data_IF_952855104299
#
_entry.id   IF_952855104299
#
_cell.length_a   1.000
_cell.length_b   1.000
_cell.length_c   1.000
_cell.angle_alpha   90.00
_cell.angle_beta   90.00
_cell.angle_gamma   90.00
#
_symmetry.space_group_name_H-M   'P 1'
#
loop_
_entity.id
_entity.type
_entity.pdbx_description
1 polymer ?
#
# COMPACT_ATOMS: atom_id res chain seq x y z
N UNK A 1 2.65 5.35 6.43
CA UNK A 1 1.87 5.75 5.19
C UNK A 1 0.59 5.13 5.02
N UNK A 2 -0.16 5.74 4.14
CA UNK A 2 -1.25 5.37 3.93
C UNK A 2 -1.49 4.94 2.57
N UNK A 3 -2.54 3.80 2.81
CA UNK A 3 -2.83 2.79 1.53
C UNK A 3 -3.90 3.60 1.49
N UNK A 4 -4.33 3.83 -0.48
CA UNK A 4 -5.64 4.06 -0.61
C UNK A 4 -6.12 2.82 -0.86
N UNK A 5 -5.75 1.87 -2.03
CA UNK A 5 -6.36 0.92 -2.53
C UNK A 5 -5.46 -0.43 -2.55
N UNK A 6 -6.58 -1.80 -2.50
CA UNK A 6 -5.84 -2.79 -2.61
C UNK A 6 -6.83 -4.32 -3.70
N UNK A 7 -5.61 -4.52 -4.31
CA UNK A 7 -6.60 -5.48 -5.35
C UNK A 7 -5.79 -6.95 -5.47
N UNK A 8 -6.51 -7.73 -5.70
CA UNK A 8 -5.73 -9.05 -5.83
C UNK A 8 -5.64 -9.17 -7.34
N UNK A 9 -4.04 -9.40 -7.67
CA UNK A 9 -3.66 -9.43 -9.31
C UNK A 9 -3.43 -10.65 -9.46
N UNK A 10 -3.58 -11.08 -10.99
CA UNK A 10 -3.76 -12.07 -11.47
C UNK A 10 -3.11 -13.39 -11.09
N UNK A 11 -1.86 -12.90 -10.70
CA UNK A 11 -0.99 -14.25 -10.41
C UNK A 11 -1.48 -14.49 -8.59
N UNK A 12 -2.27 -13.83 -7.78
CA UNK A 12 -2.81 -14.53 -6.41
C UNK A 12 -1.88 -13.12 -5.58
N UNK A 13 -1.07 -12.36 -6.02
CA UNK A 13 -0.38 -11.20 -5.22
C UNK A 13 -1.17 -10.19 -4.91
N UNK A 14 -1.06 -9.36 -4.31
CA UNK A 14 -2.06 -8.06 -3.63
C UNK A 14 -1.20 -7.01 -4.60
N UNK A 15 -1.70 -6.14 -5.20
CA UNK A 15 -0.84 -4.96 -5.72
C UNK A 15 -1.90 -3.69 -4.46
N UNK A 16 -0.73 -2.68 -3.92
CA UNK A 16 -1.50 -1.89 -3.55
C UNK A 16 -0.73 -0.51 -3.60
N UNK A 17 -1.79 0.83 -3.25
CA UNK A 17 -1.59 1.84 -3.58
C UNK A 17 -1.54 2.27 -2.77
N UNK A 18 -0.50 3.11 -2.60
CA UNK A 18 0.12 4.55 -1.81
C UNK A 18 -0.87 5.74 -1.82
N UNK A 19 -0.85 6.53 -0.48
CA UNK A 19 -1.36 7.94 -1.27
C UNK A 19 -1.14 8.54 0.20
N UNK A 20 0.17 8.97 -0.20
CA UNK A 20 1.08 9.72 1.05
C UNK A 20 1.18 11.07 0.69
N UNK A 21 0.79 11.46 -0.70
CA UNK A 21 0.61 12.42 -1.17
C UNK A 21 -0.49 13.18 -1.18
N UNK A 22 -1.44 12.90 -0.96
CA UNK A 22 -2.74 13.00 0.01
C UNK A 22 -3.10 14.12 0.87
N UNK A 23 -3.07 15.50 0.90
CA UNK A 23 -3.11 16.44 1.72
C UNK A 23 -4.26 16.67 1.96
N UNK A 24 -5.71 15.77 2.28
CA UNK A 24 -6.85 15.64 2.75
C UNK A 24 -6.73 15.27 3.99
N UNK A 25 -5.84 14.70 4.47
CA UNK A 25 -6.03 13.80 5.72
C UNK A 25 -4.89 14.96 6.09
N UNK A 26 -5.57 15.60 7.46
CA UNK A 26 -4.83 17.19 8.56
C UNK A 26 -4.19 15.68 9.30
N UNK A 27 -2.81 16.23 9.50
CA UNK A 27 -1.87 15.50 10.75
C UNK A 27 -1.47 14.14 10.01
N UNK A 28 -1.33 13.73 8.86
CA UNK A 28 -0.32 12.76 8.23
C UNK A 28 0.90 12.82 8.08
N UNK A 29 1.66 12.10 7.82
CA UNK A 29 3.36 12.20 7.74
C UNK A 29 3.62 13.29 6.08
N UNK A 30 4.44 13.58 6.10
CA UNK A 30 4.87 13.93 4.96
C UNK A 30 5.07 12.82 3.93
N UNK A 31 4.76 13.03 2.70
CA UNK A 31 5.44 12.06 1.72
C UNK A 31 7.20 12.20 1.82
N UNK A 32 7.77 10.78 1.22
CA UNK A 32 8.79 10.95 1.41
C UNK A 32 8.90 10.89 -0.30
N UNK A 33 10.57 11.30 -0.46
CA UNK A 33 10.69 11.07 -2.28
C UNK A 33 10.36 9.36 -2.81
N UNK A 34 9.80 9.74 -4.11
CA UNK A 34 9.29 8.61 -4.41
C UNK A 34 7.57 7.72 -3.74
N UNK A 35 7.20 8.90 -3.09
CA UNK A 35 5.63 8.17 -3.20
C UNK A 35 4.85 9.02 -4.16
N UNK A 36 3.50 8.77 -4.91
CA UNK A 36 3.26 7.57 -4.10
C UNK A 36 3.58 6.29 -4.91
N UNK A 37 3.29 5.14 -4.28
CA UNK A 37 3.81 3.94 -4.88
C UNK A 37 3.07 2.54 -5.17
N UNK A 38 2.98 1.94 -6.35
CA UNK A 38 2.20 1.10 -6.65
C UNK A 38 3.38 -0.62 -5.78
N UNK A 39 2.76 -0.97 -4.69
CA UNK A 39 3.68 -1.95 -4.62
C UNK A 39 2.59 -3.47 -4.86
N UNK A 40 3.99 -4.62 -5.18
CA UNK A 40 3.12 -6.02 -5.53
C UNK A 40 3.78 -6.99 -4.19
N UNK A 41 3.04 -7.59 -3.39
CA UNK A 41 2.57 -8.04 -1.90
C UNK A 41 2.49 -9.40 -2.42
N UNK A 42 3.74 -10.19 -2.28
CA UNK A 42 3.30 -11.66 -2.67
C UNK A 42 2.84 -12.30 -0.90
N UNK A 43 2.06 -13.37 -0.93
CA UNK A 43 1.23 -13.80 0.19
C UNK A 43 2.04 -14.96 0.23
N UNK A 44 2.26 -15.38 1.42
CA UNK A 44 2.78 -16.70 2.30
C UNK A 44 1.41 -17.25 3.17
N UNK A 45 1.62 -18.47 3.59
CA UNK A 45 0.24 -19.20 4.50
C UNK A 45 0.65 -18.52 5.65
N UNK A 46 -0.78 -18.27 6.45
CA UNK A 46 -0.29 -17.57 7.55
C UNK A 46 0.03 -18.80 8.53
N UNK A 47 0.88 -18.41 9.54
CA UNK A 47 1.44 -19.04 10.56
C UNK A 47 0.09 -19.32 11.72
N UNK A 48 -0.06 -19.98 11.81
CA UNK A 48 -0.63 -20.81 12.89
C UNK A 48 -0.05 -20.37 14.04
N UNK A 49 -0.40 -19.72 15.35
CA UNK A 49 0.47 -19.16 16.77
C UNK A 49 -0.18 -20.84 17.59
#
# INVERSE_FOLDING_TARGET
GRIRTVEVAPDGSLWLMTSNTDRATWGGTDPRPGDDRILRVELVPAQEQ
#
